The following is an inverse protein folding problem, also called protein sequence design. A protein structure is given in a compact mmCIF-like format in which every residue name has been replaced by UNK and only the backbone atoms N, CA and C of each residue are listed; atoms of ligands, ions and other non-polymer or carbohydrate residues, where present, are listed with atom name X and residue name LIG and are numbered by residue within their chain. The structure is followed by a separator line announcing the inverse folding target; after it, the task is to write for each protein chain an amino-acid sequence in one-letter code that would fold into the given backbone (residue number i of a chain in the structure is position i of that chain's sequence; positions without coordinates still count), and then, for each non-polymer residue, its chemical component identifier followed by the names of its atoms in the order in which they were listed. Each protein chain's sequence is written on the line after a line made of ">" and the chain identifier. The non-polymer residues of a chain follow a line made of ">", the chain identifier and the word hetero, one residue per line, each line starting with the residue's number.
data_IF_377600373042
#
_entry.id   IF_377600373042
#
_cell.length_a   1.000
_cell.length_b   1.000
_cell.length_c   1.000
_cell.angle_alpha   90.00
_cell.angle_beta   90.00
_cell.angle_gamma   90.00
#
_symmetry.space_group_name_H-M   'P 1'
#
loop_
_entity.id
_entity.type
_entity.pdbx_description
1 polymer ?
#
# COMPACT_ATOMS: atom_id res chain seq x y z
N UNK A 1 -4.16 2.61 11.87
CA UNK A 1 -4.18 2.29 10.31
C UNK A 1 -3.22 1.42 10.32
N UNK A 2 -3.92 -0.06 10.04
CA UNK A 2 -2.38 -1.39 10.00
C UNK A 2 -2.93 -1.31 8.42
N UNK A 3 -3.93 -0.86 8.15
CA UNK A 3 -4.11 -1.22 6.41
C UNK A 3 -2.73 -1.05 5.41
N UNK A 4 -1.82 -1.68 4.90
CA UNK A 4 -1.14 -1.33 3.85
C UNK A 4 -1.45 -0.25 2.76
N UNK A 5 -2.67 0.31 2.45
CA UNK A 5 -2.80 1.07 1.57
C UNK A 5 -2.77 2.57 2.11
N UNK A 6 -3.15 2.75 3.48
CA UNK A 6 -2.88 3.43 4.04
C UNK A 6 -1.41 4.10 4.76
N UNK A 7 -0.21 2.90 4.76
CA UNK A 7 0.85 3.87 5.05
C UNK A 7 1.65 3.97 3.92
N UNK A 8 1.29 3.25 2.63
CA UNK A 8 1.99 3.07 1.36
C UNK A 8 1.27 4.30 0.74
N UNK A 9 0.12 4.59 0.87
CA UNK A 9 -0.39 6.65 0.57
C UNK A 9 0.83 7.39 1.10
N UNK A 10 1.47 7.51 2.03
CA UNK A 10 2.25 8.32 2.79
C UNK A 10 3.82 7.75 2.15
N UNK A 11 4.02 6.48 1.94
CA UNK A 11 5.26 6.68 1.33
C UNK A 11 5.57 7.01 -0.24
N UNK A 12 3.98 6.98 -1.06
CA UNK A 12 3.67 7.32 -2.26
C UNK A 12 4.07 9.21 -2.36
N UNK A 13 3.64 9.77 -1.57
CA UNK A 13 3.46 10.70 -0.96
C UNK A 13 4.83 11.61 -0.70
N UNK A 14 5.50 11.10 -0.36
CA UNK A 14 7.16 11.14 0.14
C UNK A 14 7.97 11.11 -1.70
N UNK A 15 7.39 9.53 -2.36
CA UNK A 15 8.65 9.80 -3.35
C UNK A 15 7.83 10.60 -4.34
N UNK A 16 6.37 10.97 -4.43
CA UNK A 16 6.13 12.42 -5.02
C UNK A 16 6.52 13.65 -4.76
N UNK A 17 7.17 14.15 -3.28
CA UNK A 17 7.71 15.17 -3.36
C UNK A 17 9.16 15.13 -3.56
N UNK A 18 9.95 14.04 -3.65
CA UNK A 18 11.33 13.71 -4.31
C UNK A 18 11.08 13.74 -5.81
N UNK A 19 10.06 13.48 -6.58
CA UNK A 19 10.21 13.44 -7.91
C UNK A 19 9.92 14.59 -8.10
N UNK A 20 8.58 14.85 -7.94
CA UNK A 20 8.23 16.61 -8.48
C UNK A 20 9.04 17.79 -7.87
N UNK A 21 9.55 17.40 -7.09
CA UNK A 21 10.55 18.90 -6.24
C UNK A 21 9.62 19.79 -6.13
N UNK A 22 8.30 19.12 -5.46
CA UNK A 22 7.48 20.23 -4.84
C UNK A 22 7.10 19.87 -3.29
N UNK A 23 6.89 20.99 -2.72
CA UNK A 23 6.58 20.75 -0.96
C UNK A 23 5.23 20.02 -0.36
N UNK A 24 5.17 18.89 -0.47
CA UNK A 24 3.51 17.95 -0.88
C UNK A 24 3.13 17.77 0.05
N UNK A 25 4.47 16.93 0.98
CA UNK A 25 4.16 16.92 2.55
C UNK A 25 3.92 18.16 2.83
N UNK A 26 4.51 19.27 3.46
CA UNK A 26 4.14 20.26 3.92
C UNK A 26 3.08 21.02 3.67
N UNK A 27 2.41 20.65 2.40
CA UNK A 27 1.08 21.30 2.23
C UNK A 27 -0.09 20.44 2.58
N UNK A 28 0.13 18.96 2.13
CA UNK A 28 -0.91 18.15 2.06
C UNK A 28 -1.04 17.42 3.37
N UNK A 29 0.18 17.39 4.21
CA UNK A 29 0.18 16.41 5.31
C UNK A 29 0.30 17.17 6.60
N UNK A 30 1.54 17.50 6.91
CA UNK A 30 1.94 18.12 7.86
C UNK A 30 0.95 19.03 8.81
N UNK A 31 0.09 19.81 7.66
CA UNK A 31 -0.64 20.96 8.90
C UNK A 31 -1.81 20.01 9.40
N UNK A 32 -1.88 18.92 8.85
CA UNK A 32 -3.00 18.02 9.41
C UNK A 32 -2.97 16.85 10.15
N UNK A 33 -1.48 16.19 10.17
CA UNK A 33 -1.11 15.08 10.54
C UNK A 33 -0.20 15.15 11.19
N UNK A 34 -0.22 14.72 12.82
CA UNK A 34 0.92 14.76 13.49
C UNK A 34 1.93 13.98 13.17
N UNK A 35 2.55 13.53 11.70
CA UNK A 35 3.36 12.57 11.17
C UNK A 35 5.25 13.58 11.83
N UNK A 36 5.95 12.96 12.35
CA UNK A 36 7.46 13.39 12.19
C UNK A 36 7.97 12.66 10.82
N UNK A 37 8.62 13.78 9.87
CA UNK A 37 9.00 13.19 8.69
C UNK A 37 10.35 13.51 9.19
N UNK A 38 11.73 12.64 9.62
CA UNK A 38 12.94 12.86 9.58
C UNK A 38 13.98 12.62 8.10
N UNK A 39 14.91 13.52 7.72
CA UNK A 39 15.17 13.41 6.18
C UNK A 39 16.69 13.45 6.00
N UNK A 40 17.53 12.52 5.82
CA UNK A 40 19.14 12.20 5.52
C UNK A 40 19.09 12.42 4.28
N UNK A 41 20.06 12.52 3.53
CA UNK A 41 20.78 13.20 2.33
C UNK A 41 20.45 11.49 1.47
N UNK A 42 19.92 10.71 1.91
CA UNK A 42 19.55 9.86 0.85
C UNK A 42 18.49 8.79 1.45
N UNK A 43 17.90 8.86 2.92
CA UNK A 43 16.81 8.14 3.32
C UNK A 43 15.49 9.42 4.07
N UNK A 44 14.34 8.45 4.40
CA UNK A 44 13.53 9.44 4.93
C UNK A 44 12.39 8.23 6.21
N UNK A 45 12.48 8.73 7.15
CA UNK A 45 11.98 8.25 7.91
C UNK A 45 10.78 8.79 8.42
N UNK A 46 9.73 8.53 8.19
CA UNK A 46 8.15 8.92 8.78
C UNK A 46 7.83 8.23 10.40
N UNK A 47 7.37 8.83 11.07
CA UNK A 47 7.02 8.58 12.58
C UNK A 47 5.76 8.51 12.65
N UNK A 48 5.17 7.48 12.94
CA UNK A 48 3.46 7.70 13.22
C UNK A 48 2.57 7.44 14.21
N UNK A 49 2.52 8.18 15.23
CA UNK A 49 2.45 8.11 16.33
C UNK A 49 0.54 6.82 16.45
N UNK A 50 0.94 6.65 17.70
CA UNK A 50 -0.07 5.33 18.08
C UNK A 50 -1.53 5.48 18.13
N UNK A 51 -1.95 6.95 18.67
CA UNK A 51 -3.13 7.51 18.38
C UNK A 51 -3.28 8.97 17.69
N UNK A 52 -4.23 8.87 17.22
CA UNK A 52 -4.15 10.64 16.31
C UNK A 52 -5.12 10.58 15.67
N UNK A 53 -5.89 11.62 15.34
CA UNK A 53 -6.86 12.27 14.13
C UNK A 53 -6.42 13.40 13.37
N UNK A 54 -6.71 13.20 12.10
CA UNK A 54 -6.83 14.17 11.30
C UNK A 54 -7.33 15.61 12.21
N UNK A 55 -6.61 17.10 11.53
CA UNK A 55 -7.19 18.20 11.65
C UNK A 55 -8.00 18.40 10.80
N UNK A 56 -9.08 19.12 11.49
CA UNK A 56 -10.39 19.86 10.16
C UNK A 56 -10.56 18.96 9.30
N UNK A 57 -11.25 18.93 8.20
CA UNK A 57 -12.41 18.75 7.09
C UNK A 57 -11.12 17.79 6.22
N UNK A 58 -10.22 18.16 5.92
CA UNK A 58 -9.43 18.14 5.00
C UNK A 58 -8.62 16.43 4.19
N UNK A 59 -8.38 15.66 5.66
CA UNK A 59 -7.87 14.44 5.58
C UNK A 59 -9.25 13.63 6.06
N UNK A 60 -9.74 12.64 5.27
CA UNK A 60 -10.22 11.46 6.00
C UNK A 60 -9.94 10.43 5.98
N UNK A 61 -9.56 9.37 7.18
CA UNK A 61 -8.94 8.40 7.07
C UNK A 61 -10.13 7.34 7.98
N UNK A 62 -10.06 6.28 7.03
CA UNK A 62 -10.89 4.99 7.67
C UNK A 62 -9.65 3.81 7.96
N UNK A 63 -10.19 2.71 8.91
CA UNK A 63 -9.32 1.39 9.53
C UNK A 63 -9.08 1.09 7.80
N UNK A 64 -9.55 0.54 6.68
CA UNK A 64 -9.21 0.01 5.66
C UNK A 64 -9.81 1.27 4.30
N UNK A 65 -9.17 1.14 3.14
CA UNK A 65 -9.23 1.79 2.28
C UNK A 65 -10.23 1.87 1.63
N UNK A 66 -11.50 0.50 1.35
CA UNK A 66 -12.52 0.38 0.52
C UNK A 66 -13.10 1.13 1.50
N UNK A 67 -13.29 1.20 3.19
CA UNK A 67 -14.54 2.22 4.02
C UNK A 67 -14.55 3.69 3.33
N UNK A 68 -13.43 4.32 2.79
CA UNK A 68 -13.68 5.13 1.76
C UNK A 68 -14.42 5.60 0.65
N UNK A 69 -14.86 4.42 -0.14
CA UNK A 69 -15.49 4.54 -0.92
C UNK A 69 -16.55 4.90 -1.54
N UNK A 70 -17.37 4.64 -0.14
CA UNK A 70 -19.12 5.30 -0.14
C UNK A 70 -18.98 6.94 -0.15
N UNK A 71 -18.15 7.25 1.05
CA UNK A 71 -17.63 8.92 1.00
C UNK A 71 -17.21 9.46 -0.13
N UNK A 72 -16.33 8.46 -1.21
CA UNK A 72 -16.23 9.48 -2.80
C UNK A 72 -17.46 9.49 -3.50
N UNK A 73 -18.07 8.27 -3.63
CA UNK A 73 -19.37 8.31 -4.42
C UNK A 73 -20.19 8.97 -4.10
N UNK A 74 -20.22 9.60 -2.70
CA UNK A 74 -21.50 10.35 -2.11
C UNK A 74 -21.06 11.76 -2.32
N UNK A 75 -19.97 11.90 -3.05
CA UNK A 75 -18.87 13.38 -2.76
C UNK A 75 -18.76 13.88 -1.81
N UNK A 76 -18.67 13.52 -1.15
CA UNK A 76 -18.12 13.51 1.22
C UNK A 76 -16.06 13.87 0.63
N UNK A 77 -15.76 13.48 -0.53
CA UNK A 77 -14.18 13.51 -0.72
C UNK A 77 -14.30 13.81 -2.04
N UNK A 78 -13.28 14.69 -2.83
CA UNK A 78 -12.99 14.68 -3.40
C UNK A 78 -11.81 13.80 -4.59
N UNK A 79 -10.65 13.41 -3.66
CA UNK A 79 -9.95 12.05 -4.34
C UNK A 79 -9.78 11.44 -3.05
N UNK A 80 -9.34 10.05 -4.03
CA UNK A 80 -9.32 9.07 -3.07
C UNK A 80 -7.65 8.50 -3.22
N UNK A 81 -6.76 7.82 -2.29
CA UNK A 81 -5.60 7.43 -2.42
C UNK A 81 -5.91 5.76 -2.17
N UNK A 82 -6.59 5.01 -3.78
CA UNK A 82 -6.07 3.41 -3.43
C UNK A 82 -5.64 3.23 -4.75
N UNK A 83 -5.17 1.09 -4.54
CA UNK A 83 -4.78 0.43 -5.64
C UNK A 83 -5.53 0.59 -7.10
N UNK A 84 -5.14 0.73 -7.82
CA UNK A 84 -5.94 0.66 -9.37
C UNK A 84 -6.74 -0.73 -9.34
N UNK A 85 -6.29 -1.72 -9.25
CA UNK A 85 -7.50 -2.94 -9.28
C UNK A 85 -8.68 -2.29 -8.23
N UNK A 86 -8.91 -2.03 -7.30
CA UNK A 86 -10.39 -1.37 -6.76
C UNK A 86 -10.81 -0.62 -7.43
N UNK A 87 -10.06 0.61 -8.41
CA UNK A 87 -10.32 1.68 -8.98
C UNK A 87 -11.30 0.68 -9.98
N UNK A 88 -10.97 0.09 -10.93
CA UNK A 88 -11.14 -0.32 -12.16
C UNK A 88 -12.52 -1.06 -11.34
N UNK A 89 -12.52 -2.24 -10.40
CA UNK A 89 -13.46 -2.76 -10.18
C UNK A 89 -14.84 -2.01 -9.64
N UNK A 90 -14.53 -1.02 -9.05
CA UNK A 90 -15.47 0.34 -8.76
C UNK A 90 -15.76 1.18 -10.16
N UNK A 91 -15.51 0.67 -10.90
CA UNK A 91 -15.40 1.57 -12.59
C UNK A 91 -15.37 3.43 -11.98
N UNK A 92 -14.40 3.67 -11.16
CA UNK A 92 -13.61 4.77 -10.66
C UNK A 92 -13.23 5.27 -11.71
N UNK A 93 -12.69 6.59 -11.63
CA UNK A 93 -12.34 7.49 -12.86
C UNK A 93 -10.71 7.78 -11.73
N UNK A 94 -9.49 7.26 -12.92
CA UNK A 94 -8.23 7.89 -11.61
C UNK A 94 -7.46 8.22 -12.31
N UNK A 95 -6.46 8.68 -11.85
CA UNK A 95 -4.81 9.45 -12.60
C UNK A 95 -4.13 8.52 -12.17
N UNK A 96 -3.13 7.92 -13.22
CA UNK A 96 -2.20 7.31 -13.28
C UNK A 96 -0.86 8.02 -12.90
N UNK A 97 -0.28 7.71 -11.36
CA UNK A 97 1.18 8.16 -10.74
C UNK A 97 2.01 7.38 -11.62
N UNK A 98 3.40 7.97 -11.69
CA UNK A 98 4.12 7.40 -12.10
C UNK A 98 4.74 6.12 -11.60
N UNK A 99 5.58 5.32 -12.01
CA UNK A 99 5.95 4.41 -11.80
C UNK A 99 7.29 4.44 -10.78
N UNK A 100 7.87 5.53 -11.02
CA UNK A 100 8.73 5.83 -9.82
C UNK A 100 8.39 6.16 -8.11
N UNK A 101 7.24 6.43 -8.34
CA UNK A 101 6.37 6.82 -7.30
C UNK A 101 5.19 5.72 -6.47
N UNK A 102 4.11 5.03 -7.75
CA UNK A 102 3.41 4.61 -7.65
C UNK A 102 3.14 3.06 -6.68
N UNK A 103 4.43 2.38 -6.50
CA UNK A 103 5.28 1.27 -5.51
C UNK A 103 4.54 0.46 -6.61
N UNK A 104 4.37 0.24 -7.95
CA UNK A 104 3.84 -1.12 -8.68
C UNK A 104 4.74 -1.92 -9.49
N UNK A 105 6.58 -0.90 -9.84
CA UNK A 105 6.99 -1.72 -10.32
C UNK A 105 8.69 -2.15 -9.57
N UNK A 106 9.17 -3.18 -9.72
CA UNK A 106 10.43 -3.38 -9.40
C UNK A 106 11.40 -2.76 -9.43
N UNK A 107 11.67 -2.47 -10.77
CA UNK A 107 12.37 -1.46 -11.56
C UNK A 107 12.99 -0.40 -10.38
N UNK A 108 11.84 0.62 -9.07
CA UNK A 108 12.33 1.29 -8.71
C UNK A 108 12.45 0.83 -7.14
N UNK A 109 12.59 -0.07 -6.73
CA UNK A 109 12.75 -0.92 -5.53
C UNK A 109 14.09 -0.10 -4.46
N UNK A 110 15.12 0.01 -5.30
CA UNK A 110 16.33 0.76 -4.86
C UNK A 110 15.28 2.59 -4.35
N UNK A 111 14.98 2.97 -4.78
CA UNK A 111 14.17 4.11 -4.64
C UNK A 111 13.05 4.09 -3.55
N UNK A 112 11.88 2.89 -4.05
CA UNK A 112 11.04 2.82 -2.54
C UNK A 112 12.34 2.51 -1.23
N UNK A 113 13.05 1.97 -1.12
CA UNK A 113 13.46 1.45 -0.13
C UNK A 113 14.11 2.27 0.93
N UNK A 114 14.48 3.24 0.01
CA UNK A 114 14.73 4.47 1.20
C UNK A 114 13.76 5.73 1.77
N UNK A 115 12.57 4.77 2.09
CA UNK A 115 11.38 5.45 2.68
C UNK A 115 10.81 4.75 3.60
N UNK A 116 10.73 4.77 4.71
CA UNK A 116 10.57 4.11 6.19
C UNK A 116 9.69 4.63 7.08
N UNK A 117 8.50 3.60 6.95
CA UNK A 117 7.85 4.21 8.27
C UNK A 117 7.38 3.57 9.47
N UNK A 118 7.53 4.04 10.57
CA UNK A 118 7.67 3.90 11.86
C UNK A 118 6.00 3.93 11.99
N UNK A 119 5.58 2.35 12.65
CA UNK A 119 4.07 2.30 12.90
C UNK A 119 4.15 2.97 14.37
N UNK A 120 2.77 3.11 14.66
CA UNK A 120 2.92 3.35 16.29
C UNK A 120 2.86 2.21 16.62
N UNK A 121 3.23 1.14 16.57
CA UNK A 121 3.44 -0.09 17.11
C UNK A 121 5.27 -0.24 17.33
N UNK A 122 5.94 0.02 16.59
CA UNK A 122 7.44 0.48 16.48
C UNK A 122 7.49 -0.55 15.56
N UNK A 123 6.70 -1.12 14.79
CA UNK A 123 7.14 -2.04 13.68
C UNK A 123 7.79 -1.08 12.53
N UNK A 124 8.76 -1.20 11.85
CA UNK A 124 8.92 -0.60 10.64
C UNK A 124 8.60 -1.44 9.30
N UNK A 125 8.29 -0.07 8.51
CA UNK A 125 8.10 -0.82 7.10
C UNK A 125 8.49 0.22 6.11
N UNK A 126 9.39 -0.57 5.21
CA UNK A 126 9.90 0.08 4.34
C UNK A 126 9.23 -0.14 3.01
N UNK A 127 9.66 0.83 2.19
CA UNK A 127 8.76 1.41 0.61
C UNK A 127 9.42 -0.17 0.20
N UNK A 128 8.56 -0.79 -0.49
CA UNK A 128 8.89 -1.72 -1.66
C UNK A 128 7.73 -1.55 -2.77
N UNK A 129 7.87 -2.73 -3.61
CA UNK A 129 6.70 -3.50 -4.61
C UNK A 129 6.11 -3.67 -4.00
N UNK A 130 4.30 -3.36 -4.44
CA UNK A 130 3.09 -3.65 -3.73
C UNK A 130 3.03 -5.49 -4.50
N UNK A 131 3.54 -5.93 -4.09
CA UNK A 131 3.28 -7.80 -4.50
C UNK A 131 2.15 -8.61 -2.98
N UNK A 132 1.71 -9.06 -3.42
CA UNK A 132 0.77 -9.83 -2.83
C UNK A 132 1.16 -11.33 -2.19
N UNK A 133 0.79 -11.73 -0.86
CA UNK A 133 1.64 -13.35 -0.92
C UNK A 133 0.19 -14.30 -0.04
N UNK A 134 0.50 -15.13 0.03
CA UNK A 134 -0.33 -16.03 0.32
C UNK A 134 0.08 -17.07 0.71
N UNK A 135 -0.28 -17.99 2.09
CA UNK A 135 0.61 -18.62 2.59
C UNK A 135 -0.57 -20.30 3.64
N UNK A 136 -0.59 -21.62 3.19
CA UNK A 136 -1.22 -22.24 4.03
C UNK A 136 -0.28 -23.03 5.33
N UNK A 137 -1.19 -22.17 6.69
CA UNK A 137 -0.29 -22.20 8.15
C UNK A 137 -0.17 -23.73 8.36
N UNK A 138 0.87 -24.12 8.77
CA UNK A 138 1.44 -25.29 9.33
C UNK A 138 0.39 -25.75 10.55
N UNK A 139 -0.38 -24.59 10.94
CA UNK A 139 -1.31 -24.88 12.38
C UNK A 139 -2.49 -25.06 11.57
N UNK A 140 -2.93 -24.95 10.34
CA UNK A 140 -4.47 -24.84 9.81
C UNK A 140 -5.21 -25.88 10.28
N UNK A 141 -6.23 -25.66 10.61
CA UNK A 141 -7.76 -26.67 11.46
C UNK A 141 -7.91 -27.10 10.17
N UNK A 142 -7.64 -27.52 8.53
CA UNK A 142 -7.69 -27.92 7.72
C UNK A 142 -6.17 -27.89 6.97
N UNK A 143 -5.28 -28.19 7.01
CA UNK A 143 -3.84 -28.29 6.26
C UNK A 143 -3.87 -28.10 4.79
N UNK A 144 -4.71 -30.04 4.79
CA UNK A 144 -4.64 -30.30 3.18
C UNK A 144 -5.13 -29.58 2.19
N UNK A 145 -6.34 -28.67 2.52
CA UNK A 145 -7.26 -28.05 2.15
C UNK A 145 -6.89 -26.55 2.17
N UNK A 146 -6.24 -25.75 2.91
CA UNK A 146 -5.48 -25.02 2.72
C UNK A 146 -4.75 -24.92 1.68
N UNK A 147 -3.76 -25.99 1.37
CA UNK A 147 -2.50 -25.91 0.69
C UNK A 147 -3.02 -26.42 -0.70
N UNK A 148 -4.34 -26.65 -1.06
CA UNK A 148 -5.04 -27.15 -2.16
C UNK A 148 -5.47 -25.78 -2.55
N UNK A 149 -6.03 -24.55 -1.69
CA UNK A 149 -6.65 -23.44 -2.18
C UNK A 149 -4.97 -22.73 -2.64
N UNK A 150 -4.15 -22.43 -1.18
CA UNK A 150 -2.82 -21.91 -1.85
C UNK A 150 -2.24 -22.71 -2.96
N UNK A 151 -2.64 -24.00 -3.84
CA UNK A 151 -2.09 -24.25 -4.87
C UNK A 151 -3.23 -23.68 -6.31
N UNK A 152 -4.64 -23.61 -5.51
CA UNK A 152 -5.26 -23.29 -6.68
C UNK A 152 -5.30 -21.99 -6.79
N UNK A 153 -4.68 -20.80 -6.18
CA UNK A 153 -4.56 -19.52 -6.30
C UNK A 153 -3.54 -19.21 -7.44
N UNK A 154 -2.30 -19.52 -6.77
CA UNK A 154 -1.27 -20.26 -7.57
C UNK A 154 -1.08 -20.37 -8.90
N UNK A 155 -1.86 -21.13 -9.31
CA UNK A 155 -2.02 -21.91 -10.14
C UNK A 155 -2.33 -21.15 -11.51
N UNK A 156 -2.30 -21.57 -13.10
CA UNK A 156 -2.77 -20.55 -14.16
C UNK A 156 -4.08 -20.20 -14.15
N UNK A 157 -4.91 -21.50 -13.68
CA UNK A 157 -6.17 -20.50 -13.61
C UNK A 157 -6.89 -19.66 -12.61
N UNK A 158 -6.10 -19.83 -11.28
CA UNK A 158 -5.87 -18.64 -10.46
C UNK A 158 -5.56 -17.59 -10.31
N UNK A 159 -4.13 -17.37 -11.52
CA UNK A 159 -3.61 -15.71 -12.21
C UNK A 159 -4.47 -15.40 -13.20
N UNK A 160 -5.07 -16.18 -13.88
CA UNK A 160 -6.36 -15.78 -14.90
C UNK A 160 -7.27 -15.37 -14.26
N UNK A 161 -7.89 -15.90 -13.01
CA UNK A 161 -8.88 -14.88 -12.00
C UNK A 161 -8.63 -13.86 -11.70
N UNK A 162 -7.50 -13.60 -10.79
CA UNK A 162 -6.58 -12.53 -10.46
C UNK A 162 -6.97 -11.02 -11.76
N UNK A 163 -6.23 -11.56 -12.95
CA UNK A 163 -6.25 -10.68 -13.54
C UNK A 163 -7.52 -10.42 -14.64
N UNK A 164 -8.27 -11.06 -14.54
CA UNK A 164 -9.61 -10.49 -14.59
C UNK A 164 -10.52 -9.68 -13.37
N UNK A 165 -9.96 -9.79 -12.19
CA UNK A 165 -10.75 -8.69 -11.32
C UNK A 165 -9.30 -7.59 -11.31
N UNK A 166 -8.88 -7.24 -12.58
CA UNK A 166 -8.02 -6.26 -12.52
C UNK A 166 -6.53 -5.89 -11.74
N UNK A 167 -6.44 -6.91 -10.99
CA UNK A 167 -4.69 -7.22 -10.57
C UNK A 167 -3.62 -7.96 -11.65
N UNK A 168 -2.50 -7.66 -11.07
CA UNK A 168 -1.26 -8.07 -12.56
C UNK A 168 -0.55 -9.62 -11.46
N UNK A 169 -0.64 -10.62 -11.76
CA UNK A 169 -0.55 -11.47 -11.57
C UNK A 169 0.94 -12.14 -11.73
N UNK A 170 1.38 -12.33 -10.45
CA UNK A 170 3.20 -12.82 -10.74
C UNK A 170 2.78 -14.27 -10.76
N UNK A 171 2.62 -14.68 -12.34
CA UNK A 171 2.75 -15.90 -12.86
C UNK A 171 4.15 -16.17 -13.97
N UNK A 172 4.76 -17.75 -13.49
CA UNK A 172 5.14 -19.04 -12.21
C UNK A 172 4.67 -18.08 -10.84
N UNK A 173 4.26 -18.19 -9.84
CA UNK A 173 4.56 -17.61 -8.44
C UNK A 173 5.66 -17.80 -8.07
N UNK A 174 6.34 -16.77 -7.46
CA UNK A 174 7.68 -17.04 -6.62
C UNK A 174 7.16 -17.57 -4.95
N UNK A 175 8.19 -18.67 -5.34
CA UNK A 175 8.27 -19.46 -3.26
C UNK A 175 9.27 -18.67 -2.68
N UNK A 176 8.67 -18.22 -1.84
CA UNK A 176 9.87 -17.68 -0.69
C UNK A 176 9.97 -18.32 0.29
N UNK A 177 11.01 -19.31 0.28
CA UNK A 177 11.68 -20.84 1.27
C UNK A 177 12.11 -19.80 2.32
N UNK A 178 11.06 -19.71 3.40
CA UNK A 178 11.84 -19.43 4.74
C UNK A 178 13.28 -20.45 5.34
N UNK A 179 14.46 -19.58 5.21
CA UNK A 179 15.61 -20.07 5.41
C UNK A 179 15.96 -20.09 6.98
N UNK A 180 15.86 -21.16 7.88
CA UNK A 180 16.11 -20.47 9.07
C UNK A 180 17.19 -20.19 8.87
N UNK A 181 17.66 -18.99 9.53
CA UNK A 181 18.82 -18.36 9.96
C UNK A 181 18.84 -18.69 11.33
#
# INVERSE_FOLDING_TARGET
>A
NLDPCGYRAIIMLVLSELYYKKPIIDTLIKPYLPFKFIKNQKKVIIIIPKIFSPKGKKIFIRPKEIDLLGLLEGGAIDYLIIYRSVALQHNLKFIKLPEKVNLGSEKYIDIYKNITIVLGTGKKVKGKPIIYGITALKTAPHPKEAKLFENFVTSRKGAELIKKAYQIPVYPAIEIKYQKK
#
